data_IF_740856728033
#
_entry.id   IF_740856728033
#
_cell.length_a   1.000
_cell.length_b   1.000
_cell.length_c   1.000
_cell.angle_alpha   90.00
_cell.angle_beta   90.00
_cell.angle_gamma   90.00
#
_symmetry.space_group_name_H-M   'P 1'
#
loop_
_entity.id
_entity.type
_entity.pdbx_description
1 polymer ?
#
# COMPACT_ATOMS: atom_id res chain seq x y z
N UNK A 1 8.50 -8.24 -17.92
CA UNK A 1 9.35 -9.36 -16.84
C UNK A 1 10.23 -8.63 -16.44
N UNK A 2 11.42 -7.47 -16.77
CA UNK A 2 12.69 -7.43 -16.05
C UNK A 2 11.81 -6.04 -14.99
N UNK A 3 10.85 -5.96 -14.88
CA UNK A 3 10.58 -4.17 -14.19
C UNK A 3 9.40 -4.84 -12.59
N UNK A 4 9.21 -6.04 -12.99
CA UNK A 4 7.95 -6.36 -11.84
C UNK A 4 8.36 -7.45 -10.81
N UNK A 5 9.65 -8.07 -11.26
CA UNK A 5 9.92 -9.53 -10.85
C UNK A 5 12.03 -9.89 -11.13
N UNK A 6 12.12 -10.56 -9.83
CA UNK A 6 13.42 -11.10 -9.28
C UNK A 6 12.88 -11.46 -8.28
N UNK A 7 14.03 -12.53 -8.10
CA UNK A 7 14.41 -13.18 -6.76
C UNK A 7 14.41 -12.11 -5.84
N UNK A 8 15.34 -11.11 -5.21
CA UNK A 8 15.74 -10.16 -5.03
C UNK A 8 14.18 -9.43 -4.55
N UNK A 9 13.30 -9.42 -5.55
CA UNK A 9 12.26 -8.26 -4.97
C UNK A 9 11.14 -9.38 -4.22
N UNK A 10 11.12 -10.74 -5.01
CA UNK A 10 10.58 -11.86 -3.64
C UNK A 10 10.92 -11.78 -2.46
N UNK A 11 12.25 -11.51 -2.27
CA UNK A 11 12.84 -11.83 -1.35
C UNK A 11 12.92 -10.48 -0.19
N UNK A 12 12.75 -9.06 -0.20
CA UNK A 12 12.57 -7.90 -0.27
C UNK A 12 11.26 -8.29 0.16
N UNK A 13 10.05 -8.63 -0.32
CA UNK A 13 9.05 -8.50 -0.49
C UNK A 13 8.42 -9.59 1.29
N UNK A 14 8.97 -10.91 1.13
CA UNK A 14 9.18 -11.64 2.11
C UNK A 14 9.56 -11.12 3.30
N UNK A 15 10.52 -10.41 3.03
CA UNK A 15 11.30 -9.97 4.34
C UNK A 15 10.29 -8.57 5.14
N UNK A 16 9.59 -7.95 4.12
CA UNK A 16 8.78 -6.89 4.70
C UNK A 16 7.42 -7.51 4.88
N UNK A 17 6.96 -8.63 4.77
CA UNK A 17 5.67 -9.44 5.29
C UNK A 17 6.08 -10.23 6.61
N UNK A 18 7.80 -10.52 6.67
CA UNK A 18 8.06 -11.28 7.90
C UNK A 18 8.32 -10.05 8.96
N UNK A 19 8.66 -8.82 8.78
CA UNK A 19 8.66 -7.67 9.70
C UNK A 19 7.13 -7.16 10.16
N UNK A 20 5.87 -7.56 9.33
CA UNK A 20 4.62 -7.46 9.40
C UNK A 20 3.84 -8.91 10.58
N UNK A 21 4.46 -10.12 10.32
CA UNK A 21 4.36 -11.36 11.37
C UNK A 21 4.83 -10.73 12.96
N UNK A 22 6.14 -9.98 12.84
CA UNK A 22 6.96 -9.63 13.99
C UNK A 22 6.43 -9.14 14.88
N UNK A 23 5.88 -7.71 14.64
CA UNK A 23 6.06 -6.36 14.76
C UNK A 23 4.55 -6.13 14.74
N UNK A 24 3.59 -5.92 16.21
CA UNK A 24 2.16 -5.67 16.25
C UNK A 24 2.15 -4.33 15.45
N UNK A 25 2.90 -3.48 15.36
CA UNK A 25 2.80 -1.86 15.42
C UNK A 25 2.82 -1.58 13.59
N UNK A 26 3.30 -2.80 13.03
CA UNK A 26 4.03 -3.16 11.53
C UNK A 26 2.67 -3.56 11.13
N UNK A 27 2.13 -4.95 11.68
CA UNK A 27 0.79 -5.56 11.63
C UNK A 27 -0.30 -4.59 11.61
N UNK A 28 -0.58 -3.83 11.91
CA UNK A 28 -1.31 -2.52 12.31
C UNK A 28 -1.14 -2.13 11.31
N UNK A 29 -0.17 -1.64 10.47
CA UNK A 29 -0.08 -0.80 9.32
C UNK A 29 -0.52 -1.29 8.02
N UNK A 30 -0.33 -3.37 8.13
CA UNK A 30 -0.25 -3.66 7.23
C UNK A 30 -1.46 -3.80 6.64
N UNK A 31 -2.34 -4.17 7.85
CA UNK A 31 -3.87 -4.71 7.67
C UNK A 31 -4.58 -3.31 7.23
N UNK A 32 -4.27 -2.31 7.80
CA UNK A 32 -5.00 -1.14 7.49
C UNK A 32 -4.27 -0.70 5.81
N UNK A 33 -3.79 -1.04 5.47
CA UNK A 33 -3.01 -1.39 3.38
C UNK A 33 -3.94 -2.04 3.02
N UNK A 34 -4.73 -3.09 3.41
CA UNK A 34 -5.71 -4.17 3.35
C UNK A 34 -7.40 -3.74 3.48
N UNK A 35 -7.40 -3.12 4.48
CA UNK A 35 -8.66 -2.37 4.66
C UNK A 35 -9.05 -1.18 3.67
N UNK A 36 -8.10 -0.22 3.54
CA UNK A 36 -7.89 0.47 1.97
C UNK A 36 -8.81 0.13 1.05
N UNK A 37 -8.62 -1.11 0.36
CA UNK A 37 -9.10 -1.67 -0.38
C UNK A 37 -10.47 -1.91 -0.46
N UNK A 38 -10.22 -2.99 0.92
CA UNK A 38 -12.18 -3.57 1.68
C UNK A 38 -13.01 -2.51 1.69
N UNK A 39 -12.64 -1.64 2.01
CA UNK A 39 -13.96 -0.64 2.53
C UNK A 39 -14.33 -0.24 1.32
N UNK A 40 -13.02 0.64 0.61
CA UNK A 40 -13.56 1.41 -1.18
C UNK A 40 -15.09 0.11 -1.72
N UNK A 41 -14.45 -0.82 -1.61
CA UNK A 41 -15.39 -1.98 -2.44
C UNK A 41 -16.74 -2.36 -1.54
N UNK A 42 -16.72 -2.18 -0.55
CA UNK A 42 -17.58 -2.41 1.09
C UNK A 42 -19.01 -1.00 1.14
N UNK A 43 -17.92 0.47 0.70
CA UNK A 43 -19.02 1.56 0.81
C UNK A 43 -19.40 1.26 -0.72
N UNK A 44 -18.27 1.04 -1.97
CA UNK A 44 -19.35 1.28 -3.07
C UNK A 44 -20.74 0.33 -2.90
N UNK A 45 -20.58 -0.99 -2.60
CA UNK A 45 -21.49 -1.83 -2.37
C UNK A 45 -22.81 -1.71 -1.56
N UNK A 46 -22.73 -0.57 -0.90
CA UNK A 46 -23.71 -0.66 -0.13
C UNK A 46 -23.94 -1.10 1.19
N UNK A 47 -22.65 -1.87 1.42
CA UNK A 47 -22.23 -2.17 2.91
C UNK A 47 -22.07 -1.70 3.97
N UNK A 48 -22.02 -2.60 5.64
CA UNK A 48 -21.29 -2.03 6.52
C UNK A 48 -19.64 -1.95 6.93
N UNK A 49 -18.67 -0.86 6.22
CA UNK A 49 -17.70 -1.00 6.52
C UNK A 49 -17.11 -1.53 7.89
N UNK A 50 -17.81 -0.99 9.37
CA UNK A 50 -17.49 -0.79 10.64
C UNK A 50 -17.61 -2.49 10.73
N UNK A 51 -18.40 -2.78 10.20
CA UNK A 51 -18.79 -4.05 10.27
C UNK A 51 -17.43 -5.57 10.21
N UNK A 52 -16.92 -5.56 9.12
CA UNK A 52 -16.17 -5.85 8.00
C UNK A 52 -14.79 -5.11 9.05
N UNK A 53 -14.41 -4.42 9.34
CA UNK A 53 -12.91 -3.68 9.89
C UNK A 53 -12.99 -4.87 11.49
N UNK A 54 -14.81 -4.38 12.03
CA UNK A 54 -14.38 -4.89 13.69
C UNK A 54 -14.08 -6.58 13.19
N UNK A 55 -14.54 -7.21 12.41
CA UNK A 55 -14.32 -8.84 12.39
C UNK A 55 -13.16 -9.00 11.62
N UNK A 56 -12.77 -8.67 10.57
CA UNK A 56 -11.03 -8.12 10.15
C UNK A 56 -10.01 -8.22 11.53
N UNK A 57 -10.16 -7.10 12.22
CA UNK A 57 -9.64 -6.56 13.27
C UNK A 57 -8.95 -7.60 14.83
N UNK A 58 -10.58 -8.32 14.92
CA UNK A 58 -10.44 -9.58 16.29
C UNK A 58 -9.94 -10.59 15.48
N UNK A 59 -10.14 -11.32 14.43
CA UNK A 59 -10.06 -12.23 13.73
C UNK A 59 -8.50 -11.85 13.30
N UNK A 60 -7.59 -10.94 13.10
CA UNK A 60 -6.26 -11.19 13.33
C UNK A 60 -5.48 -11.29 14.63
N UNK A 61 -6.29 -11.11 15.69
CA UNK A 61 -5.65 -11.09 16.90
C UNK A 61 -6.06 -12.29 17.63
N UNK A 62 -6.72 -13.51 16.91
CA UNK A 62 -7.27 -14.47 17.37
C UNK A 62 -6.38 -15.87 17.80
N UNK A 63 -5.13 -15.76 18.05
CA UNK A 63 -4.28 -16.31 18.36
C UNK A 63 -3.19 -15.95 19.47
N UNK A 64 -4.11 -14.56 20.32
CA UNK A 64 -3.50 -14.29 21.40
C UNK A 64 -2.72 -12.70 21.34
N UNK A 65 -2.35 -12.95 19.95
CA UNK A 65 -1.26 -11.43 19.16
C UNK A 65 -2.11 -11.24 18.03
N UNK A 66 -1.97 -9.32 17.84
CA UNK A 66 -2.29 -9.48 16.46
C UNK A 66 -1.04 -9.79 15.27
N UNK A 67 -2.33 -9.84 14.41
CA UNK A 67 -0.88 -10.59 13.48
C UNK A 67 -1.41 -10.19 11.87
N UNK A 68 -0.86 -10.17 10.91
CA UNK A 68 -1.18 -9.95 9.42
C UNK A 68 -2.58 -11.11 9.20
N UNK A 69 -3.20 -10.19 8.20
CA UNK A 69 -4.83 -10.88 7.75
C UNK A 69 -4.16 -11.85 6.47
N UNK A 70 -3.03 -11.55 5.90
CA UNK A 70 -2.34 -12.21 4.71
C UNK A 70 -1.24 -13.15 5.20
N UNK A 71 -0.91 -14.04 4.01
CA UNK A 71 0.21 -15.30 4.28
C UNK A 71 0.60 -14.49 2.77
N UNK A 72 2.51 -14.63 2.73
CA UNK A 72 3.48 -14.81 1.97
C UNK A 72 4.04 -15.98 1.84
N UNK A 73 4.43 -16.26 0.71
CA UNK A 73 5.27 -17.67 0.88
C UNK A 73 5.89 -17.45 -0.23
N UNK A 74 7.36 -18.22 -0.91
CA UNK A 74 7.75 -19.07 -2.15
C UNK A 74 7.43 -20.28 -2.25
N UNK A 75 6.94 -20.67 -3.58
CA UNK A 75 6.83 -21.91 -3.82
C UNK A 75 7.47 -22.59 -4.47
N UNK A 76 7.42 -23.98 -4.59
CA UNK A 76 9.04 -25.12 -5.30
C UNK A 76 9.71 -24.48 -6.47
N UNK A 77 8.95 -23.31 -7.28
CA UNK A 77 9.43 -22.81 -8.61
C UNK A 77 9.86 -21.36 -7.93
N UNK A 78 10.21 -21.10 -6.94
CA UNK A 78 10.42 -19.36 -6.66
C UNK A 78 9.46 -18.26 -6.60
N UNK A 79 8.10 -18.63 -7.08
CA UNK A 79 7.19 -17.93 -7.57
C UNK A 79 6.19 -17.29 -6.13
N UNK A 80 6.27 -16.12 -6.23
CA UNK A 80 5.18 -15.51 -4.70
C UNK A 80 4.02 -15.71 -4.57
N UNK A 81 3.41 -16.30 -3.47
CA UNK A 81 2.55 -16.57 -3.26
C UNK A 81 1.77 -16.30 -2.33
N UNK A 82 0.18 -15.70 -2.49
CA UNK A 82 -0.32 -14.77 -1.68
C UNK A 82 -1.65 -15.35 -1.46
N UNK A 83 -2.20 -15.31 0.56
CA UNK A 83 -3.24 -15.61 0.48
C UNK A 83 -3.77 -14.72 1.65
N UNK A 84 -5.20 -14.78 1.77
CA UNK A 84 -5.72 -14.14 3.08
C UNK A 84 -7.20 -14.62 3.34
N UNK A 85 -7.14 -14.39 4.45
CA UNK A 85 -8.34 -15.17 5.29
C UNK A 85 -8.66 -14.11 6.42
N UNK A 86 -10.67 -13.73 6.23
CA UNK A 86 -10.97 -13.27 7.33
C UNK A 86 -12.69 -13.38 7.32
N UNK A 87 -13.02 -12.60 8.14
CA UNK A 87 -14.71 -12.55 8.11
C UNK A 87 -14.97 -11.26 7.09
N UNK A 88 -16.26 -12.05 6.53
CA UNK A 88 -16.37 -11.28 5.87
C UNK A 88 -18.09 -11.38 5.24
N UNK A 89 -18.73 -10.83 6.67
CA UNK A 89 -20.06 -10.02 6.91
C UNK A 89 -21.30 -9.45 6.40
N UNK A 90 -21.36 -9.42 5.22
CA UNK A 90 -22.01 -8.63 3.95
C UNK A 90 -23.16 -9.38 3.70
N UNK A 91 -24.03 -8.20 2.99
CA UNK A 91 -25.11 -8.49 2.64
C UNK A 91 -25.47 -8.46 0.99
N UNK A 92 -26.15 -9.27 0.33
CA UNK A 92 -26.68 -8.71 -1.39
C UNK A 92 -28.02 -8.30 -0.96
N UNK A 93 -28.89 -8.70 0.24
CA UNK A 93 -30.29 -8.10 -0.08
C UNK A 93 -30.77 -7.45 1.24
N UNK A 94 -31.70 -6.25 1.49
CA UNK A 94 -31.63 -5.58 2.72
C UNK A 94 -30.76 -3.84 2.90
N UNK A 95 -30.81 -3.45 3.67
CA UNK A 95 -29.91 -2.38 3.83
C UNK A 95 -29.48 -1.14 2.90
N UNK A 96 -28.68 -0.50 2.88
CA UNK A 96 -28.24 0.73 2.23
C UNK A 96 -28.28 -0.19 0.82
N UNK A 97 -27.76 -1.63 0.82
CA UNK A 97 -27.41 -1.86 -0.38
C UNK A 97 -29.03 -2.37 -1.88
N UNK A 98 -29.64 -2.28 -0.86
CA UNK A 98 -30.95 -2.41 -1.49
C UNK A 98 -31.40 -0.92 -2.14
N UNK A 99 -31.27 0.42 -1.20
CA UNK A 99 -32.06 1.32 -1.47
C UNK A 99 -31.18 2.24 -2.44
N UNK A 100 -29.90 2.13 -1.85
CA UNK A 100 -28.38 3.41 -2.98
C UNK A 100 -28.27 2.98 -4.13
N UNK A 101 -29.02 3.79 -5.32
CA UNK A 101 -28.93 3.73 -6.37
C UNK A 101 -27.51 3.35 -7.24
N UNK A 102 -26.91 4.17 -6.50
CA UNK A 102 -25.31 4.05 -6.96
C UNK A 102 -24.51 2.65 -6.44
N UNK A 103 -25.07 2.26 -4.96
CA UNK A 103 -24.82 0.59 -4.82
C UNK A 103 -25.15 -0.98 -5.88
N UNK A 104 -26.47 -0.10 -6.20
CA UNK A 104 -26.90 -1.21 -7.08
C UNK A 104 -26.74 -1.26 -8.51
N UNK A 105 -25.60 -0.27 -9.17
CA UNK A 105 -24.91 -0.10 -10.51
C UNK A 105 -23.13 -0.44 -10.44
N UNK A 106 -22.87 -0.26 -9.22
CA UNK A 106 -21.44 -0.85 -8.78
C UNK A 106 -21.77 -2.50 -8.98
N UNK A 107 -22.43 -2.84 -8.11
CA UNK A 107 -23.12 -4.51 -8.21
C UNK A 107 -23.69 -5.03 -9.34
N UNK A 108 -24.40 -4.62 -10.58
CA UNK A 108 -24.15 -4.78 -11.43
C UNK A 108 -22.83 -4.51 -12.07
N UNK A 109 -21.79 -3.90 -12.59
CA UNK A 109 -20.64 -3.61 -13.07
C UNK A 109 -20.02 -5.02 -12.18
N UNK A 110 -20.05 -4.76 -11.16
CA UNK A 110 -19.18 -6.05 -10.47
C UNK A 110 -19.77 -7.61 -11.00
N UNK A 111 -21.13 -7.67 -11.56
CA UNK A 111 -22.12 -8.84 -12.70
C UNK A 111 -22.09 -10.15 -11.47
N UNK A 112 -22.02 -9.70 -9.87
CA UNK A 112 -22.06 -10.67 -9.03
C UNK A 112 -23.27 -11.50 -8.65
N UNK A 113 -23.50 -12.14 -8.84
CA UNK A 113 -25.01 -13.13 -7.91
C UNK A 113 -25.20 -13.48 -6.89
N UNK A 114 -24.53 -13.68 -5.95
CA UNK A 114 -24.44 -14.42 -4.19
C UNK A 114 -23.77 -13.13 -3.38
N UNK A 115 -24.03 -13.06 -2.42
CA UNK A 115 -22.98 -12.67 -1.28
C UNK A 115 -21.91 -13.11 -1.09
N UNK A 116 -21.64 -14.84 -1.41
CA UNK A 116 -19.96 -15.37 -1.35
C UNK A 116 -19.76 -15.24 -2.37
N UNK A 117 -19.85 -14.40 -3.84
CA UNK A 117 -19.27 -14.00 -4.76
C UNK A 117 -18.89 -12.86 -4.14
N UNK A 118 -19.32 -11.81 -3.78
CA UNK A 118 -18.81 -10.40 -3.31
C UNK A 118 -17.94 -10.51 -2.11
N UNK A 119 -18.37 -11.32 -1.10
CA UNK A 119 -16.91 -11.66 -0.31
C UNK A 119 -15.51 -12.01 -1.00
N UNK A 120 -15.50 -12.69 -2.03
CA UNK A 120 -14.79 -13.31 -2.67
C UNK A 120 -13.79 -12.22 -3.39
N UNK A 121 -14.78 -11.21 -3.91
CA UNK A 121 -14.06 -10.26 -4.89
C UNK A 121 -13.33 -8.77 -3.47
N UNK A 122 -14.69 -8.95 -2.69
CA UNK A 122 -13.53 -8.29 -1.53
C UNK A 122 -12.36 -9.00 -1.01
N UNK A 123 -12.11 -9.75 -0.34
CA UNK A 123 -11.07 -10.51 0.07
C UNK A 123 -9.78 -10.41 -1.17
N UNK A 124 -10.03 -10.39 -2.53
CA UNK A 124 -9.32 -10.84 -3.89
C UNK A 124 -8.49 -9.20 -3.42
N UNK A 125 -9.91 -8.38 -3.50
CA UNK A 125 -9.19 -6.54 -3.64
C UNK A 125 -8.31 -6.48 -2.05
N UNK A 126 -8.84 -6.63 -1.11
CA UNK A 126 -7.73 -6.66 0.31
C UNK A 126 -6.62 -6.97 -0.14
N UNK A 127 -6.34 -8.51 -0.96
CA UNK A 127 -4.97 -9.42 -0.96
C UNK A 127 -4.54 -8.28 -2.50
N UNK A 128 -5.26 -7.76 -3.21
CA UNK A 128 -4.22 -6.99 -4.01
C UNK A 128 -3.50 -5.47 -3.61
N UNK A 129 -4.69 -4.95 -2.81
CA UNK A 129 -4.05 -3.79 -2.34
C UNK A 129 -2.58 -4.04 -1.24
N UNK A 130 -2.74 -5.13 -0.64
CA UNK A 130 -1.31 -5.10 -0.10
C UNK A 130 -0.23 -5.96 -0.70
N UNK A 131 -0.53 -6.78 -1.17
CA UNK A 131 0.68 -6.92 -2.55
C UNK A 131 1.23 -5.83 -3.37
N UNK A 132 0.57 -4.47 -3.68
CA UNK A 132 0.33 -3.96 -3.90
C UNK A 132 1.76 -2.21 -3.01
N UNK A 133 0.92 -2.49 -1.78
CA UNK A 133 1.99 -1.64 -0.82
C UNK A 133 3.20 -2.39 -0.38
N UNK A 134 2.83 -3.44 -0.23
CA UNK A 134 4.47 -4.37 0.30
C UNK A 134 5.58 -4.50 -0.83
N UNK A 135 5.11 -4.35 -2.62
CA UNK A 135 5.70 -4.55 -3.57
C UNK A 135 6.29 -3.15 -4.08
N UNK A 136 5.35 -2.55 -3.85
CA UNK A 136 5.69 -0.63 -3.28
C UNK A 136 6.94 -0.27 -2.44
N UNK A 137 7.24 -1.21 -0.94
CA UNK A 137 8.21 -1.14 -0.08
C UNK A 137 9.02 -2.09 -0.68
N UNK A 138 9.23 -2.89 -1.83
CA UNK A 138 9.98 -3.61 -1.98
C UNK A 138 10.64 -3.53 -2.95
N UNK A 139 10.51 -3.14 -4.32
CA UNK A 139 10.60 -2.82 -5.04
C UNK A 139 11.73 -1.54 -5.65
N UNK A 140 10.76 -0.55 -4.83
CA UNK A 140 11.55 0.85 -5.02
C UNK A 140 11.78 1.36 -3.44
N UNK A 141 13.31 1.31 -3.54
CA UNK A 141 13.46 2.06 -2.10
C UNK A 141 12.83 3.17 -2.02
N UNK A 142 11.74 3.23 -1.46
CA UNK A 142 11.22 4.38 -0.64
C UNK A 142 11.94 5.55 -0.14
N UNK A 143 12.67 5.10 0.01
CA UNK A 143 14.08 5.68 -0.17
C UNK A 143 14.94 6.88 -1.46
N UNK A 144 14.81 6.29 -2.38
CA UNK A 144 14.89 6.75 -3.56
C UNK A 144 14.18 8.02 -3.90
N UNK A 145 12.90 7.60 -4.05
CA UNK A 145 11.86 8.30 -4.61
C UNK A 145 11.30 9.63 -3.76
N UNK A 146 11.49 8.79 -2.22
CA UNK A 146 11.43 10.46 -0.93
C UNK A 146 12.85 11.00 -0.95
N UNK A 147 14.10 10.66 -1.12
CA UNK A 147 15.23 11.27 -1.05
C UNK A 147 15.43 11.82 -2.41
N UNK A 148 14.75 12.21 -3.50
CA UNK A 148 14.46 13.03 -5.06
C UNK A 148 13.51 13.97 -4.34
N UNK A 149 12.42 13.57 -3.98
CA UNK A 149 11.02 14.27 -3.43
C UNK A 149 11.85 15.60 -2.41
N UNK A 150 12.41 14.81 -1.02
CA UNK A 150 13.31 15.36 -0.15
C UNK A 150 13.78 16.49 -0.30
N UNK A 151 15.08 16.20 -1.36
CA UNK A 151 15.99 17.24 -1.82
C UNK A 151 15.40 18.19 -3.03
N UNK A 152 14.39 17.86 -3.61
CA UNK A 152 13.84 19.27 -4.32
C UNK A 152 13.29 19.58 -3.33
N UNK A 153 12.89 19.25 -2.05
CA UNK A 153 11.96 20.10 -0.98
C UNK A 153 13.31 21.07 -0.56
N UNK A 154 14.43 20.56 -0.10
CA UNK A 154 15.60 21.49 0.27
C UNK A 154 15.84 22.45 -0.93
N UNK A 155 15.73 22.28 -1.80
CA UNK A 155 16.01 23.56 -3.13
C UNK A 155 15.26 24.32 -3.31
N UNK A 156 14.00 24.02 -3.08
CA UNK A 156 13.05 24.64 -2.88
C UNK A 156 13.13 25.73 -2.07
N UNK A 157 13.63 25.20 -0.67
CA UNK A 157 14.07 25.96 0.52
C UNK A 157 14.70 26.88 0.63
N UNK A 158 15.72 26.67 -0.44
CA UNK A 158 17.09 27.56 -0.46
C UNK A 158 16.75 29.07 -1.67
N UNK A 159 15.59 28.63 -2.58
CA UNK A 159 15.04 29.51 -3.14
C UNK A 159 15.15 29.21 -4.79
N UNK A 160 15.82 27.85 -5.08
CA UNK A 160 15.96 26.77 -6.77
C UNK A 160 14.27 27.25 -7.20
N UNK A 161 14.19 27.68 -8.76
CA UNK A 161 13.27 27.85 -9.42
C UNK A 161 13.39 26.98 -10.67
N UNK A 162 12.25 26.48 -11.38
CA UNK A 162 12.16 25.51 -12.29
C UNK A 162 13.03 24.72 -12.26
N UNK A 163 14.22 24.69 -13.12
CA UNK A 163 15.07 24.05 -13.65
C UNK A 163 16.07 23.73 -12.42
N UNK A 164 16.52 24.18 -11.85
CA UNK A 164 17.44 24.82 -10.54
C UNK A 164 16.82 23.88 -9.45
N UNK A 165 15.52 23.65 -9.54
CA UNK A 165 15.12 22.30 -8.68
C UNK A 165 15.40 20.63 -8.59
N UNK A 166 15.70 20.47 -9.93
CA UNK A 166 15.88 19.31 -10.30
C UNK A 166 17.32 18.85 -10.37
N UNK A 167 18.11 20.20 -10.90
CA UNK A 167 19.56 19.95 -10.94
C UNK A 167 20.58 19.88 -9.30
N UNK A 168 19.71 20.59 -8.77
CA UNK A 168 20.28 20.73 -7.44
C UNK A 168 20.36 19.95 -6.35
N UNK A 169 18.95 19.25 -6.44
CA UNK A 169 18.30 17.80 -6.25
C UNK A 169 19.35 16.52 -6.35
N UNK A 170 19.12 16.56 -7.71
CA UNK A 170 19.85 15.46 -8.22
C UNK A 170 21.61 15.69 -7.66
N UNK A 171 22.68 16.56 -7.29
CA UNK A 171 23.85 16.94 -7.02
C UNK A 171 23.84 16.62 -5.38
N UNK A 172 22.92 16.94 -5.04
CA UNK A 172 22.60 16.28 -3.58
C UNK A 172 22.67 14.80 -3.32
N UNK A 173 22.09 14.22 -4.16
CA UNK A 173 21.49 12.64 -4.24
C UNK A 173 23.11 12.36 -4.66
N UNK A 174 23.54 12.66 -5.83
CA UNK A 174 25.04 11.92 -6.46
C UNK A 174 25.93 12.53 -4.82
N UNK A 175 26.02 13.48 -4.65
CA UNK A 175 27.29 13.52 -3.08
C UNK A 175 26.71 13.24 -1.95
N UNK A 176 25.55 11.99 -1.84
CA UNK A 176 24.84 11.49 -0.83
C UNK A 176 25.18 12.66 0.28
N UNK A 177 24.81 13.65 -0.21
CA UNK A 177 24.44 15.16 0.64
C UNK A 177 23.43 16.20 1.10
N UNK A 178 22.28 15.43 1.66
CA UNK A 178 21.19 15.58 1.21
C UNK A 178 20.72 16.32 2.75
N UNK A 179 21.56 18.16 2.84
CA UNK A 179 21.01 18.70 3.71
C UNK A 179 21.05 20.59 2.98
N UNK A 180 19.90 21.22 3.83
CA UNK A 180 20.35 22.64 3.58
C UNK A 180 20.97 23.31 3.54
N UNK A 181 22.30 23.00 3.91
CA UNK A 181 23.26 23.59 3.57
C UNK A 181 24.12 23.43 2.54
N UNK A 182 24.09 22.01 2.35
CA UNK A 182 24.87 21.52 1.11
C UNK A 182 23.65 22.08 -0.31
N UNK A 183 22.47 22.71 0.07
CA UNK A 183 21.45 23.00 -0.99
C UNK A 183 21.80 24.58 -1.23
N UNK A 184 22.20 25.17 0.04
CA UNK A 184 22.39 26.63 0.22
C UNK A 184 23.92 26.67 -0.93
N UNK A 185 25.54 25.86 -0.63
CA UNK A 185 26.27 26.34 -1.61
C UNK A 185 26.31 26.06 -2.76
N UNK A 186 24.94 24.74 -2.76
CA UNK A 186 25.36 24.17 -4.64
C UNK A 186 24.04 25.63 -5.49
N UNK A 187 23.60 26.09 -4.57
CA UNK A 187 22.87 27.51 -5.42
C UNK A 187 23.59 28.61 -5.40
N UNK A 188 24.81 28.54 -4.27
CA UNK A 188 25.57 29.56 -4.39
C UNK A 188 26.83 29.18 -5.97
N UNK A 189 27.11 28.36 -6.11
CA UNK A 189 28.28 27.36 -6.72
C UNK A 189 27.63 27.36 -8.05
N UNK A 190 26.40 27.28 -9.02
CA UNK A 190 25.93 27.09 -9.53
C UNK A 190 25.41 28.20 -10.65
N UNK A 191 24.29 29.20 -9.35
CA UNK A 191 23.91 30.65 -9.62
C UNK A 191 23.75 31.80 -8.84
N UNK A 192 25.06 31.66 -8.22
CA UNK A 192 25.62 32.80 -7.78
C UNK A 192 24.76 33.31 -6.53
N UNK A 193 23.82 33.05 -6.02
CA UNK A 193 22.76 33.30 -5.15
C UNK A 193 23.12 33.25 -3.55
#
# INVERSE_FOLDING_TARGET
KKTMGGEDVVDAFLEGYRFATLDPYRAATHNKGIMNGIDAVVIATGNDWRAIEAGAHAYAARDGRYKPLTKYWKDDNGNLVGSIELPVAIGTVGGAASIHRKAQICRKILGIKSAKELAGVIASVGLAQNFAALFALSTVGIQKGHMELHAQNLAVMVGAKGDQIDEIAKRMIEEKNVKIDRAKELMKELYGA
#
